data_IF_127044138392
#
_entry.id   IF_127044138392
#
_cell.length_a   1.000
_cell.length_b   1.000
_cell.length_c   1.000
_cell.angle_alpha   90.00
_cell.angle_beta   90.00
_cell.angle_gamma   90.00
#
_symmetry.space_group_name_H-M   'P 1'
#
loop_
_entity.id
_entity.type
_entity.pdbx_description
1 polymer ?
#
# COMPACT_ATOMS: atom_id res chain seq x y z
N UNK A 1 11.55 3.44 4.33
CA UNK A 1 11.47 2.68 6.01
C UNK A 1 10.78 1.63 5.40
N UNK A 2 10.18 0.48 6.23
CA UNK A 2 9.49 -0.78 6.31
C UNK A 2 8.38 -0.54 7.05
N UNK A 3 7.49 -0.34 6.67
CA UNK A 3 6.20 -0.29 7.63
C UNK A 3 5.41 -1.68 8.11
N UNK A 4 5.66 -2.14 9.34
CA UNK A 4 4.87 -3.31 9.56
C UNK A 4 3.49 -3.14 9.35
N UNK A 5 2.34 -3.32 8.11
CA UNK A 5 0.73 -3.29 8.53
C UNK A 5 0.45 -4.35 7.74
N UNK A 6 -0.77 -4.40 8.26
CA UNK A 6 -2.16 -5.44 7.43
C UNK A 6 -2.16 -5.46 6.46
N UNK A 7 -1.97 -6.04 5.26
CA UNK A 7 -2.26 -5.95 3.88
C UNK A 7 -3.85 -6.06 3.72
N UNK A 8 -4.94 -4.88 3.48
CA UNK A 8 -6.17 -5.10 3.35
C UNK A 8 -6.63 -5.84 2.43
N UNK A 9 -5.64 -6.30 0.94
CA UNK A 9 -5.99 -7.21 0.11
C UNK A 9 -5.83 -8.83 0.82
N UNK A 10 -4.56 -9.24 0.90
CA UNK A 10 -4.66 -10.40 1.24
C UNK A 10 -4.50 -11.10 3.00
N UNK A 11 -4.80 -9.83 4.01
CA UNK A 11 -5.20 -9.94 5.11
C UNK A 11 -4.08 -10.64 6.11
N UNK A 12 -2.87 -10.28 5.92
CA UNK A 12 -1.18 -10.66 6.15
C UNK A 12 -0.59 -9.63 6.60
N UNK A 13 -0.23 -9.91 7.68
CA UNK A 13 1.24 -9.00 8.26
C UNK A 13 2.34 -9.00 6.99
N UNK A 14 2.68 -8.28 6.51
CA UNK A 14 3.09 -7.99 5.47
C UNK A 14 4.37 -7.25 5.43
N UNK A 15 5.31 -7.09 5.05
CA UNK A 15 6.37 -5.52 4.42
C UNK A 15 5.83 -4.86 3.47
N UNK A 16 4.93 -3.69 3.16
CA UNK A 16 4.61 -2.49 2.72
C UNK A 16 6.30 -2.01 2.18
N UNK A 17 6.55 -2.36 0.39
CA UNK A 17 7.15 -1.96 0.17
C UNK A 17 6.84 -0.29 -0.48
N UNK A 18 7.90 0.90 0.32
CA UNK A 18 7.12 2.56 -0.76
C UNK A 18 6.99 2.55 -2.22
N UNK A 19 6.91 2.85 -2.56
CA UNK A 19 6.41 3.32 -4.43
C UNK A 19 6.55 4.41 -4.71
N UNK A 20 6.94 4.76 -5.81
CA UNK A 20 7.15 6.61 -6.10
C UNK A 20 6.22 6.74 -6.81
N UNK A 21 5.52 7.93 -6.06
CA UNK A 21 4.07 8.56 -6.64
C UNK A 21 3.92 9.52 -7.64
N UNK A 22 3.76 9.36 -8.56
CA UNK A 22 3.19 10.11 -10.21
C UNK A 22 3.00 11.55 -9.89
N UNK A 23 3.50 12.80 -10.38
CA UNK A 23 2.91 13.95 -10.57
C UNK A 23 1.97 14.31 -9.79
N UNK A 24 0.63 13.84 -10.44
CA UNK A 24 -1.06 13.97 -10.11
C UNK A 24 -1.05 13.23 -8.67
N UNK A 25 -0.63 12.18 -8.22
CA UNK A 25 -0.97 11.83 -7.27
C UNK A 25 -0.29 12.54 -5.69
N UNK A 26 0.94 13.43 -6.19
CA UNK A 26 2.15 13.63 -4.84
C UNK A 26 1.41 15.23 -5.17
N UNK A 27 0.99 15.88 -6.07
CA UNK A 27 0.46 17.29 -6.14
C UNK A 27 -1.23 17.61 -6.31
N UNK A 28 -1.89 16.49 -6.75
CA UNK A 28 -3.36 17.01 -6.67
C UNK A 28 -4.37 16.09 -6.52
N UNK A 29 -3.99 15.24 -5.80
CA UNK A 29 -5.09 13.87 -5.33
C UNK A 29 -4.77 13.58 -3.99
N UNK A 30 -3.40 13.00 -3.90
CA UNK A 30 -3.02 12.36 -2.73
C UNK A 30 -1.90 12.64 -1.58
N UNK A 31 -1.99 14.22 -2.20
CA UNK A 31 -0.71 15.30 -1.28
C UNK A 31 -0.33 14.58 0.00
N UNK A 32 -1.39 14.21 0.89
CA UNK A 32 -0.89 13.40 2.53
C UNK A 32 -0.54 12.20 2.46
N UNK A 33 -0.43 11.20 1.17
CA UNK A 33 -0.44 9.51 1.06
C UNK A 33 0.10 9.06 0.57
N UNK A 34 1.26 8.59 1.13
CA UNK A 34 2.16 7.28 0.73
C UNK A 34 1.92 6.18 -0.49
N UNK A 35 2.20 5.91 -1.21
CA UNK A 35 2.07 4.78 -2.01
C UNK A 35 2.68 3.33 -1.43
N UNK A 36 2.32 2.49 -1.33
CA UNK A 36 2.65 1.01 -0.90
C UNK A 36 2.78 -0.05 -1.78
N UNK A 37 3.15 -0.68 -1.79
CA UNK A 37 3.28 -2.22 -2.24
C UNK A 37 3.38 -3.13 -1.38
N UNK A 38 2.22 -4.25 -1.35
CA UNK A 38 2.25 -5.75 -0.58
C UNK A 38 3.49 -6.30 -0.90
N UNK A 39 4.51 -6.72 -0.12
CA UNK A 39 5.56 -7.83 -0.62
C UNK A 39 4.71 -9.43 -0.91
N UNK A 40 3.62 -9.67 -0.50
CA UNK A 40 2.97 -10.90 -0.76
C UNK A 40 2.47 -10.95 -1.89
N UNK A 41 1.43 -10.43 -2.10
CA UNK A 41 0.49 -10.16 -3.13
C UNK A 41 0.32 -8.81 -3.84
N UNK A 42 1.50 -8.19 -4.14
CA UNK A 42 1.54 -7.18 -4.90
C UNK A 42 0.47 -6.21 -5.10
N UNK A 43 -0.33 -6.00 -3.75
CA UNK A 43 -1.21 -5.27 -3.81
C UNK A 43 -0.98 -3.24 -3.57
N UNK A 44 -1.08 -2.66 -4.24
CA UNK A 44 -0.64 -1.75 -4.40
C UNK A 44 -1.82 -0.83 -3.51
N UNK A 45 -1.27 -0.21 -2.01
CA UNK A 45 -2.05 0.64 -0.89
C UNK A 45 -1.81 2.01 -0.82
N UNK A 46 -2.94 3.19 -0.19
CA UNK A 46 -2.16 4.34 0.27
C UNK A 46 -2.40 3.98 1.77
N UNK A 47 -1.20 5.00 2.27
CA UNK A 47 -1.37 4.87 3.56
C UNK A 47 -1.09 6.25 3.91
N UNK A 48 -2.26 7.13 4.56
CA UNK A 48 -1.98 8.45 4.86
C UNK A 48 -1.13 8.55 6.18
N UNK A 49 -0.22 9.70 5.79
CA UNK A 49 0.97 10.02 6.53
C UNK A 49 0.42 10.49 7.91
N UNK A 50 -0.39 11.61 8.19
CA UNK A 50 -0.79 11.64 9.44
C UNK A 50 -1.83 10.45 10.40
N UNK A 51 -2.48 9.59 9.40
CA UNK A 51 -3.38 8.64 10.51
C UNK A 51 -2.68 6.90 9.78
N UNK A 52 -2.58 6.77 11.04
CA UNK A 52 -1.53 5.50 11.24
C UNK A 52 -2.52 4.24 10.90
N UNK A 53 -4.14 3.96 10.65
CA UNK A 53 -4.39 3.04 10.85
C UNK A 53 -5.11 3.37 9.02
N UNK A 54 -5.33 4.04 8.38
CA UNK A 54 -6.01 4.28 7.66
C UNK A 54 -5.16 3.87 6.38
N UNK A 55 -4.84 2.86 5.52
CA UNK A 55 -4.96 2.13 4.37
C UNK A 55 -6.43 1.88 3.48
N UNK A 56 -6.14 2.70 2.50
CA UNK A 56 -6.66 2.58 1.02
C UNK A 56 -6.10 1.49 0.47
N UNK A 57 -6.97 0.71 0.06
CA UNK A 57 -6.75 -0.35 -1.93
C UNK A 57 -7.00 0.10 -2.77
N UNK A 58 -5.89 0.35 -3.63
CA UNK A 58 -6.10 0.74 -4.70
C UNK A 58 -6.33 -0.39 -5.62
N UNK A 59 -5.41 -1.28 -5.60
CA UNK A 59 -5.70 -2.69 -6.21
C UNK A 59 -5.57 -3.63 -5.40
N UNK A 60 -6.39 -5.03 -5.97
CA UNK A 60 -6.15 -5.48 -4.83
C UNK A 60 -4.61 -6.60 -5.82
N UNK A 61 -4.28 -7.02 -4.91
CA UNK A 61 -3.17 -8.12 -5.22
C UNK A 61 -3.62 -9.35 -5.83
N UNK A 62 -3.06 -10.30 -6.48
CA UNK A 62 -3.24 -11.28 -6.95
C UNK A 62 -2.75 -12.19 -5.70
N UNK A 63 -3.63 -13.52 -4.84
CA UNK A 63 -2.65 -13.75 -3.94
C UNK A 63 -1.83 -15.01 -5.07
N UNK A 64 -0.68 -15.53 -4.80
CA UNK A 64 -0.17 -16.11 -5.79
C UNK A 64 -0.19 -17.97 -5.02
N UNK A 65 -1.16 -18.31 -5.31
CA UNK A 65 -1.80 -19.34 -5.06
C UNK A 65 -0.48 -20.37 -5.22
N UNK A 66 0.29 -20.44 -4.48
CA UNK A 66 1.69 -21.54 -4.78
C UNK A 66 1.07 -22.92 -4.56
N UNK A 67 0.43 -23.69 -6.07
CA UNK A 67 0.41 -25.37 -5.70
C UNK A 67 1.87 -25.38 -5.89
#
# INVERSE_FOLDING_TARGET
MLFNRFCPSCKASVNLKQLHRTFVERYMTRKLWEKYECCNCGAEVFAHCNKAQDLELITAGKQVSTE
#
